data_IF_310958465779
#
_entry.id   IF_310958465779
#
_cell.length_a   1.000
_cell.length_b   1.000
_cell.length_c   1.000
_cell.angle_alpha   90.00
_cell.angle_beta   90.00
_cell.angle_gamma   90.00
#
_symmetry.space_group_name_H-M   'P 1'
#
loop_
_entity.id
_entity.type
_entity.pdbx_description
1 polymer ?
#
# COMPACT_ATOMS: atom_id res chain seq x y z
N UNK A 1 53.13 3.98 -71.96
CA UNK A 1 52.77 4.06 -73.07
C UNK A 1 51.48 3.42 -73.22
N UNK A 2 49.83 4.35 -73.25
CA UNK A 2 48.28 3.85 -73.66
C UNK A 2 47.67 3.28 -72.40
N UNK A 3 46.92 4.07 -71.66
CA UNK A 3 45.36 4.43 -71.93
C UNK A 3 44.05 3.44 -72.48
N UNK A 4 43.29 2.80 -71.75
CA UNK A 4 41.76 3.78 -71.44
C UNK A 4 41.03 2.32 -70.66
N UNK A 5 40.28 2.37 -69.50
CA UNK A 5 39.17 3.71 -69.33
C UNK A 5 37.47 2.86 -69.69
N UNK A 6 36.86 2.88 -68.81
CA UNK A 6 35.16 2.11 -68.80
C UNK A 6 34.80 1.91 -68.25
N UNK A 7 34.18 0.98 -66.63
CA UNK A 7 33.14 2.21 -66.07
C UNK A 7 31.54 1.32 -66.78
N UNK A 8 30.53 1.71 -66.20
CA UNK A 8 29.47 0.60 -65.92
C UNK A 8 28.85 -0.92 -66.44
N UNK A 9 28.15 -1.40 -65.62
CA UNK A 9 26.75 -1.05 -65.04
C UNK A 9 26.03 -2.03 -64.01
N UNK A 10 25.83 -2.00 -63.10
CA UNK A 10 24.85 -1.73 -62.12
C UNK A 10 23.25 -1.44 -62.83
N UNK A 11 22.69 -2.63 -62.24
CA UNK A 11 21.19 -2.60 -62.26
C UNK A 11 20.33 -2.81 -63.66
N UNK A 12 19.54 -3.94 -63.58
CA UNK A 12 18.33 -4.14 -63.87
C UNK A 12 17.78 -4.96 -62.66
N UNK A 13 17.11 -4.60 -61.88
CA UNK A 13 15.30 -4.00 -62.12
C UNK A 13 14.68 -5.04 -62.34
N UNK A 14 14.00 -5.93 -61.62
CA UNK A 14 12.40 -6.22 -61.05
C UNK A 14 11.36 -6.95 -61.98
N UNK A 15 10.48 -7.58 -61.62
CA UNK A 15 9.37 -8.09 -61.87
C UNK A 15 9.52 -9.44 -62.24
N UNK A 16 8.88 -10.56 -61.77
CA UNK A 16 7.82 -10.24 -60.80
C UNK A 16 7.14 -11.76 -60.11
N UNK A 17 6.58 -11.85 -59.30
CA UNK A 17 5.08 -12.45 -58.65
C UNK A 17 4.60 -13.87 -58.45
N UNK A 18 4.05 -14.23 -58.15
CA UNK A 18 3.08 -14.53 -57.67
C UNK A 18 2.74 -15.92 -56.42
N UNK A 19 2.48 -15.78 -55.11
CA UNK A 19 1.45 -16.82 -54.42
C UNK A 19 1.52 -17.96 -54.26
N UNK A 20 1.22 -18.66 -52.67
CA UNK A 20 1.01 -18.24 -51.94
C UNK A 20 0.79 -19.74 -51.11
N UNK A 21 0.81 -19.30 -49.87
CA UNK A 21 0.56 -20.61 -48.49
C UNK A 21 0.89 -22.32 -48.39
N UNK A 22 1.35 -22.57 -47.35
CA UNK A 22 0.65 -22.64 -45.81
C UNK A 22 1.92 -22.90 -45.11
N UNK A 23 1.31 -22.57 -43.75
CA UNK A 23 1.62 -23.04 -42.62
C UNK A 23 2.79 -24.10 -42.17
N UNK A 24 3.54 -24.17 -41.15
CA UNK A 24 3.25 -24.20 -39.66
C UNK A 24 4.47 -23.96 -38.73
N UNK A 25 3.94 -23.34 -37.77
CA UNK A 25 5.25 -23.26 -36.60
C UNK A 25 6.19 -24.31 -36.15
N UNK A 26 7.48 -24.17 -36.37
CA UNK A 26 8.14 -25.29 -35.42
C UNK A 26 8.19 -24.94 -33.56
N UNK A 27 7.53 -25.93 -33.38
CA UNK A 27 6.93 -25.99 -31.62
C UNK A 27 8.56 -26.23 -31.27
N UNK A 28 8.98 -24.74 -30.78
CA UNK A 28 9.94 -24.60 -29.05
C UNK A 28 9.64 -25.58 -28.32
N UNK A 29 10.35 -26.43 -27.66
CA UNK A 29 9.91 -27.13 -26.65
C UNK A 29 10.86 -26.18 -25.87
N UNK A 30 9.65 -26.44 -24.80
CA UNK A 30 10.02 -25.50 -23.32
C UNK A 30 11.10 -26.20 -23.01
N UNK A 31 12.08 -25.58 -21.83
CA UNK A 31 13.32 -26.46 -21.15
C UNK A 31 12.76 -27.60 -20.18
N UNK A 32 13.08 -28.39 -20.38
CA UNK A 32 12.83 -29.50 -19.24
C UNK A 32 12.97 -29.59 -18.16
N UNK A 33 12.32 -28.30 -17.12
CA UNK A 33 12.26 -28.49 -15.42
C UNK A 33 12.23 -29.60 -14.93
N UNK A 34 13.21 -30.33 -14.28
CA UNK A 34 13.13 -31.53 -13.38
C UNK A 34 11.81 -31.69 -12.54
N UNK A 35 10.44 -32.25 -12.95
CA UNK A 35 9.48 -32.99 -12.17
C UNK A 35 9.76 -33.11 -10.51
N UNK A 36 10.57 -33.03 -9.70
CA UNK A 36 10.48 -33.32 -8.04
C UNK A 36 11.86 -32.74 -7.07
N UNK A 37 11.46 -31.60 -6.62
CA UNK A 37 11.43 -31.52 -5.20
C UNK A 37 10.34 -30.71 -4.57
N UNK A 38 9.72 -31.10 -3.53
CA UNK A 38 8.71 -30.44 -3.12
C UNK A 38 9.01 -28.74 -2.12
N UNK A 39 9.42 -28.29 -3.04
CA UNK A 39 9.91 -26.56 -2.64
C UNK A 39 8.28 -26.31 -2.08
N UNK A 40 8.34 -26.41 -0.75
CA UNK A 40 6.95 -25.80 0.17
C UNK A 40 7.81 -24.24 -0.28
N UNK A 41 6.31 -23.86 -1.21
CA UNK A 41 6.54 -22.25 -1.10
C UNK A 41 5.50 -22.17 -0.38
N UNK A 42 6.18 -21.48 1.02
CA UNK A 42 5.84 -20.97 2.04
C UNK A 42 4.75 -19.49 1.48
N UNK A 43 3.56 -20.01 1.35
CA UNK A 43 2.51 -18.20 1.26
C UNK A 43 3.49 -17.59 2.13
N UNK A 44 3.52 -16.43 1.44
CA UNK A 44 4.29 -15.10 1.60
C UNK A 44 3.24 -15.03 3.17
N UNK A 45 4.10 -15.07 4.10
CA UNK A 45 3.90 -14.48 5.68
C UNK A 45 3.74 -13.43 4.71
N UNK A 46 2.40 -13.06 4.86
CA UNK A 46 1.74 -10.92 5.03
C UNK A 46 2.38 -10.72 6.13
N UNK A 47 3.67 -10.36 5.95
CA UNK A 47 3.91 -9.35 7.44
C UNK A 47 2.84 -8.62 8.09
N UNK A 48 2.58 -9.10 9.03
CA UNK A 48 1.61 -8.46 10.17
C UNK A 48 1.92 -6.68 10.73
N UNK A 49 3.23 -6.15 9.82
CA UNK A 49 3.74 -5.23 10.87
C UNK A 49 2.99 -3.85 9.99
N UNK A 50 2.48 -3.47 11.08
CA UNK A 50 1.46 -2.27 11.54
C UNK A 50 2.23 -1.10 11.86
N UNK A 51 2.58 -0.02 10.85
CA UNK A 51 3.41 1.18 11.48
C UNK A 51 2.50 2.02 11.47
N UNK A 52 2.77 2.82 12.70
CA UNK A 52 1.89 4.20 13.31
C UNK A 52 2.58 5.42 13.97
N UNK A 53 2.29 6.45 13.53
CA UNK A 53 2.99 7.45 13.52
C UNK A 53 3.12 8.12 15.24
N UNK A 54 4.78 8.07 15.70
CA UNK A 54 4.60 8.75 17.22
C UNK A 54 4.55 9.93 17.30
N UNK A 55 3.35 10.53 17.83
CA UNK A 55 3.31 11.95 18.02
C UNK A 55 3.24 12.38 18.96
N UNK A 56 4.15 13.36 19.21
CA UNK A 56 4.62 14.95 20.09
C UNK A 56 3.80 15.66 20.46
N UNK A 57 3.77 16.61 21.32
CA UNK A 57 2.71 17.40 21.23
C UNK A 57 1.52 17.74 20.66
N UNK A 58 0.67 16.45 20.58
CA UNK A 58 -0.76 16.35 19.70
C UNK A 58 -0.22 16.42 18.27
N UNK A 59 0.83 16.87 17.69
CA UNK A 59 0.77 17.61 16.24
C UNK A 59 1.99 17.14 15.64
N UNK A 60 3.37 16.65 16.25
CA UNK A 60 4.71 17.02 15.50
C UNK A 60 4.73 15.06 15.74
N UNK A 61 4.71 14.77 14.41
CA UNK A 61 5.06 13.49 14.22
C UNK A 61 7.07 13.28 14.53
N UNK A 62 7.48 12.76 15.78
CA UNK A 62 8.87 12.38 16.15
C UNK A 62 9.15 11.22 15.32
N UNK A 63 8.68 10.23 14.76
CA UNK A 63 9.06 9.09 14.12
C UNK A 63 7.91 7.98 14.40
N UNK A 64 8.43 6.92 14.94
CA UNK A 64 7.42 5.56 14.38
C UNK A 64 6.87 4.66 15.15
N UNK A 65 6.03 4.47 15.46
CA UNK A 65 5.94 2.57 16.26
C UNK A 65 5.52 2.05 15.05
N UNK A 66 6.04 0.28 15.45
CA UNK A 66 6.15 -0.70 14.51
C UNK A 66 5.31 -2.13 15.44
N UNK A 67 3.97 -2.41 14.87
CA UNK A 67 3.80 -3.66 15.84
C UNK A 67 3.84 -4.31 14.66
N UNK A 68 4.90 -5.76 15.19
CA UNK A 68 4.61 -7.01 14.55
C UNK A 68 4.78 -8.42 15.44
N UNK A 69 3.98 -8.93 14.89
CA UNK A 69 3.87 -10.57 15.47
C UNK A 69 4.62 -11.56 14.74
N UNK A 70 5.18 -12.79 15.54
CA UNK A 70 5.46 -13.56 15.24
C UNK A 70 4.62 -15.31 15.55
N UNK A 71 3.43 -15.07 15.93
CA UNK A 71 2.79 -15.82 16.38
C UNK A 71 2.73 -16.10 17.78
N UNK A 72 4.49 -15.67 18.89
CA UNK A 72 4.22 -15.67 20.30
C UNK A 72 3.96 -14.91 20.95
N UNK A 73 4.73 -13.62 20.28
CA UNK A 73 4.60 -12.30 20.68
C UNK A 73 4.64 -11.24 19.71
N UNK A 74 4.02 -10.09 20.54
CA UNK A 74 4.34 -8.68 19.87
C UNK A 74 5.67 -7.95 19.98
N UNK A 75 6.06 -7.71 19.28
CA UNK A 75 6.98 -6.45 18.98
C UNK A 75 6.34 -5.34 19.07
N UNK A 76 6.60 -4.63 20.12
CA UNK A 76 6.74 -3.10 19.90
C UNK A 76 7.73 -1.97 19.83
N UNK A 77 8.17 -1.89 18.99
CA UNK A 77 9.48 -0.99 18.28
C UNK A 77 9.31 0.23 18.23
N UNK A 78 9.42 1.07 18.73
CA UNK A 78 9.73 2.44 18.81
C UNK A 78 11.00 2.92 17.91
N UNK A 79 10.59 4.09 16.77
CA UNK A 79 11.67 4.83 16.32
C UNK A 79 11.95 6.24 16.03
N UNK A 80 12.39 6.61 16.62
CA UNK A 80 12.56 8.34 16.47
C UNK A 80 13.35 8.69 15.32
N UNK A 81 12.89 9.72 14.50
CA UNK A 81 13.50 10.54 13.41
C UNK A 81 13.60 12.18 14.09
N UNK A 82 13.92 12.65 12.36
CA UNK A 82 14.28 14.25 12.47
C UNK A 82 15.35 14.92 14.04
N UNK A 83 15.93 14.20 14.71
CA UNK A 83 16.50 14.43 15.84
C UNK A 83 16.07 14.68 16.88
N UNK A 84 15.24 13.78 17.47
CA UNK A 84 13.90 13.33 18.09
C UNK A 84 15.06 12.32 18.67
N UNK A 85 15.18 12.02 20.26
CA UNK A 85 15.84 10.75 20.91
C UNK A 85 14.61 10.66 22.18
N UNK A 86 14.28 9.34 22.31
CA UNK A 86 13.60 8.66 23.62
C UNK A 86 14.55 8.80 24.95
N UNK A 87 13.58 8.89 26.09
CA UNK A 87 14.12 9.15 27.56
C UNK A 87 13.33 8.08 28.04
N UNK A 88 12.16 8.22 27.80
CA UNK A 88 10.98 6.99 28.97
C UNK A 88 10.29 6.57 27.82
N UNK A 89 10.07 5.17 28.27
CA UNK A 89 8.69 4.40 27.53
C UNK A 89 7.78 3.47 28.38
N UNK A 90 6.47 3.78 28.01
CA UNK A 90 5.35 2.84 28.89
C UNK A 90 4.17 2.35 27.77
N UNK A 91 4.38 1.02 27.83
CA UNK A 91 3.79 0.36 26.79
C UNK A 91 2.52 -0.14 27.63
N UNK A 92 1.30 -0.30 27.45
CA UNK A 92 -0.07 -0.91 27.61
C UNK A 92 -0.09 -2.06 26.26
N UNK A 93 -0.22 -3.34 26.46
CA UNK A 93 -1.07 -4.34 25.70
C UNK A 93 -1.93 -5.45 26.61
N UNK A 94 -3.09 -5.43 26.11
CA UNK A 94 -3.95 -6.15 26.81
C UNK A 94 -5.60 -5.83 26.59
N UNK A 95 -6.22 -5.90 27.39
CA UNK A 95 -7.56 -5.44 26.72
C UNK A 95 -8.15 -4.18 27.12
N UNK A 96 -9.27 -3.85 26.31
CA UNK A 96 -8.91 -2.38 26.27
C UNK A 96 -10.02 -2.06 27.70
N UNK A 97 -10.74 -2.71 29.04
CA UNK A 97 -11.27 -2.42 29.58
C UNK A 97 -10.13 -2.17 31.11
N UNK A 98 -8.73 -3.06 30.66
CA UNK A 98 -7.63 -3.36 31.38
C UNK A 98 -6.43 -2.12 31.17
N UNK A 99 -6.94 -0.86 30.20
CA UNK A 99 -5.94 0.14 30.51
C UNK A 99 -6.07 0.85 31.93
N UNK A 100 -5.12 1.50 31.84
CA UNK A 100 -4.86 1.91 33.66
C UNK A 100 -5.38 3.28 33.53
N UNK A 101 -6.78 3.74 34.27
CA UNK A 101 -7.07 4.81 33.89
C UNK A 101 -7.52 5.50 35.13
N UNK A 102 -7.45 6.48 35.78
CA UNK A 102 -7.55 7.71 37.03
C UNK A 102 -9.56 7.36 36.24
N UNK A 103 -10.41 8.22 37.65
CA UNK A 103 -11.58 8.26 37.44
C UNK A 103 -12.54 9.24 36.61
N UNK A 104 -11.43 9.85 36.13
CA UNK A 104 -11.96 10.92 34.84
C UNK A 104 -11.36 10.36 33.45
N UNK A 105 -11.15 9.32 33.32
CA UNK A 105 -10.55 8.51 32.37
C UNK A 105 -9.13 8.60 31.56
N UNK A 106 -8.71 9.47 32.45
CA UNK A 106 -6.86 10.13 32.16
C UNK A 106 -6.31 8.49 32.27
N UNK A 107 -5.34 8.20 31.27
CA UNK A 107 -4.15 6.90 31.45
C UNK A 107 -3.43 7.25 32.77
N UNK A 108 -3.39 6.44 33.32
CA UNK A 108 -2.43 6.61 34.67
C UNK A 108 -1.16 5.79 34.04
N UNK A 109 -0.16 6.67 33.07
CA UNK A 109 1.16 6.08 32.25
C UNK A 109 1.90 5.47 33.48
N UNK A 110 1.60 5.52 34.57
CA UNK A 110 3.56 4.84 35.30
C UNK A 110 2.53 3.86 36.01
N UNK A 111 1.50 3.25 35.54
CA UNK A 111 0.96 1.69 35.68
C UNK A 111 0.51 0.81 34.70
N UNK A 112 1.47 1.60 33.47
CA UNK A 112 1.70 0.43 32.13
C UNK A 112 2.38 -0.64 32.49
N UNK A 113 2.36 -1.74 32.21
CA UNK A 113 2.95 -3.03 32.63
C UNK A 113 3.95 -3.15 32.12
N UNK A 114 4.57 -2.60 31.29
CA UNK A 114 5.60 -2.85 30.51
C UNK A 114 6.52 -1.21 30.49
N UNK A 115 7.34 -0.97 31.39
CA UNK A 115 8.08 0.65 31.14
C UNK A 115 9.52 0.21 30.61
N UNK A 116 9.97 1.53 30.59
CA UNK A 116 11.85 1.64 30.54
C UNK A 116 11.67 3.19 30.78
N UNK A 117 11.80 3.41 32.33
CA UNK A 117 11.81 4.70 32.88
C UNK A 117 13.31 5.46 32.74
N UNK A 118 14.57 5.12 32.35
CA UNK A 118 15.74 5.69 31.71
C UNK A 118 16.00 5.02 30.52
N UNK A 119 16.46 5.88 29.54
CA UNK A 119 16.55 5.42 28.21
C UNK A 119 18.17 6.10 28.13
N UNK A 120 19.23 5.20 27.78
CA UNK A 120 21.02 6.37 27.49
C UNK A 120 20.39 7.41 26.55
N UNK A 121 20.94 8.33 26.78
CA UNK A 121 21.05 9.28 26.13
C UNK A 121 21.33 9.19 24.46
N UNK A 122 20.30 10.20 23.18
CA UNK A 122 20.72 9.84 22.13
C UNK A 122 20.02 8.39 21.62
N UNK A 123 19.52 8.00 22.32
CA UNK A 123 18.54 6.73 22.06
C UNK A 123 17.01 6.54 21.27
N UNK A 124 17.93 6.24 19.81
CA UNK A 124 16.80 6.41 18.71
C UNK A 124 15.88 5.17 18.59
N UNK A 125 15.80 4.17 19.03
CA UNK A 125 15.02 2.89 18.88
C UNK A 125 15.05 1.94 19.66
N UNK A 126 13.83 1.58 20.32
CA UNK A 126 13.73 0.66 21.17
C UNK A 126 12.72 -0.25 21.26
N UNK A 127 12.83 -1.58 21.48
CA UNK A 127 11.36 -2.36 21.77
C UNK A 127 11.47 -3.45 23.06
N UNK A 128 9.58 -3.36 22.70
CA UNK A 128 9.47 -4.71 23.89
C UNK A 128 9.07 -5.74 23.10
N UNK A 129 9.03 -6.82 23.97
CA UNK A 129 8.56 -8.12 23.59
C UNK A 129 7.53 -8.46 23.89
N UNK A 130 6.39 -8.63 23.78
CA UNK A 130 5.15 -9.04 24.65
C UNK A 130 4.60 -9.97 24.24
N UNK A 131 4.55 -11.08 25.28
CA UNK A 131 3.62 -12.06 25.05
C UNK A 131 2.49 -12.22 24.68
N UNK A 132 1.92 -12.81 23.64
CA UNK A 132 0.76 -12.96 22.83
C UNK A 132 -0.21 -13.71 24.14
N UNK A 133 -1.23 -13.28 24.31
CA UNK A 133 -2.03 -14.56 25.61
C UNK A 133 -3.29 -14.98 24.22
N UNK A 134 -4.41 -15.82 24.51
CA UNK A 134 -5.34 -16.51 24.13
C UNK A 134 -6.17 -15.13 23.43
N UNK A 135 -6.15 -14.21 23.62
CA UNK A 135 -6.71 -13.22 22.94
C UNK A 135 -6.83 -12.68 21.46
N UNK A 136 -7.89 -12.34 20.84
CA UNK A 136 -7.72 -12.29 19.12
C UNK A 136 -7.32 -10.94 19.03
N UNK A 137 -7.74 -10.14 19.46
CA UNK A 137 -7.08 -8.62 20.09
C UNK A 137 -7.01 -7.87 21.44
N UNK A 138 -5.93 -7.08 21.17
CA UNK A 138 -5.03 -6.32 21.92
C UNK A 138 -5.37 -4.92 22.25
N UNK A 139 -5.77 -3.98 22.84
CA UNK A 139 -5.39 -2.75 23.10
C UNK A 139 -4.30 -2.15 23.14
N UNK A 140 -3.65 -1.53 22.44
CA UNK A 140 -2.14 -1.12 22.17
C UNK A 140 -1.93 0.30 22.64
N UNK A 141 -1.55 0.63 23.87
CA UNK A 141 -1.18 2.30 24.20
C UNK A 141 0.12 2.28 24.27
N UNK A 142 0.98 3.01 23.37
CA UNK A 142 2.73 3.12 23.21
C UNK A 142 2.41 4.64 23.61
N UNK A 143 3.22 4.62 24.78
CA UNK A 143 3.79 6.22 25.31
C UNK A 143 5.34 6.34 25.29
N UNK A 144 5.60 7.66 25.23
CA UNK A 144 6.76 7.84 24.84
C UNK A 144 6.78 9.11 25.55
N UNK A 145 8.63 9.11 26.23
CA UNK A 145 8.99 10.99 26.23
C UNK A 145 9.95 10.70 25.56
N UNK A 146 10.09 12.41 25.05
CA UNK A 146 11.18 12.75 23.91
C UNK A 146 12.27 13.52 24.04
N UNK A 147 12.80 13.98 23.55
CA UNK A 147 13.22 15.34 23.39
C UNK A 147 14.45 15.27 22.18
N UNK A 148 14.58 16.87 21.87
CA UNK A 148 15.22 17.40 20.49
C UNK A 148 16.45 17.66 20.85
N UNK A 149 16.91 17.93 19.98
CA UNK A 149 18.57 17.84 19.89
C UNK A 149 19.16 19.44 20.94
N UNK A 150 17.89 20.20 21.37
CA UNK A 150 17.92 21.39 21.82
C UNK A 150 17.77 21.33 23.07
N UNK A 151 17.49 19.90 23.47
CA UNK A 151 17.18 19.61 25.01
C UNK A 151 15.84 20.02 25.38
N UNK A 152 14.15 19.86 23.97
CA UNK A 152 13.32 20.24 24.69
C UNK A 152 12.54 19.03 24.79
N UNK A 153 11.56 19.00 25.71
CA UNK A 153 11.39 17.41 26.49
C UNK A 153 9.68 17.48 25.97
N UNK A 154 8.84 16.45 25.34
CA UNK A 154 7.88 16.12 25.02
C UNK A 154 6.97 14.43 25.40
N UNK A 155 5.86 14.69 25.83
CA UNK A 155 5.56 13.62 25.32
C UNK A 155 4.72 12.97 24.22
N UNK A 156 4.72 11.84 23.75
CA UNK A 156 4.72 11.22 22.79
C UNK A 156 3.46 10.11 22.67
N UNK A 157 2.72 10.39 21.50
CA UNK A 157 2.01 8.51 21.73
C UNK A 157 1.79 8.14 20.31
N UNK A 158 1.66 6.52 20.40
CA UNK A 158 1.57 6.52 18.73
C UNK A 158 -0.09 6.69 18.59
N UNK A 159 -0.16 6.72 16.86
CA UNK A 159 -1.09 7.00 16.20
C UNK A 159 -1.30 6.14 15.42
N UNK A 160 -2.07 4.70 15.17
CA UNK A 160 -2.22 3.80 14.09
C UNK A 160 -3.45 4.81 13.26
N UNK A 161 -3.00 4.69 11.87
CA UNK A 161 -4.11 5.02 10.96
C UNK A 161 -3.86 4.55 9.90
N UNK A 162 -4.51 3.46 9.54
CA UNK A 162 -4.74 2.55 8.21
C UNK A 162 -5.01 3.32 7.31
N UNK A 163 -3.77 3.56 6.29
CA UNK A 163 -3.14 4.33 5.38
C UNK A 163 -3.43 3.26 3.92
N UNK A 164 -4.03 2.33 2.97
CA UNK A 164 -3.34 1.79 2.27
C UNK A 164 -3.12 2.34 1.20
N UNK A 165 -2.19 2.08 0.34
CA UNK A 165 -1.73 2.11 -1.20
C UNK A 165 -2.93 1.45 -1.72
N UNK A 166 -3.97 2.63 -2.65
CA UNK A 166 -4.43 2.61 -3.60
C UNK A 166 -4.47 2.42 -5.20
N UNK A 167 -4.44 1.94 -6.00
CA UNK A 167 -3.97 1.83 -7.29
C UNK A 167 -4.77 0.80 -8.39
N UNK A 168 -4.96 1.32 -9.39
CA UNK A 168 -5.42 0.42 -10.06
C UNK A 168 -5.72 0.69 -11.55
N UNK A 169 -6.09 -0.47 -12.62
CA UNK A 169 -5.87 -0.29 -14.03
C UNK A 169 -7.24 -0.56 -14.48
N UNK A 170 -7.68 0.08 -15.65
CA UNK A 170 -8.75 -0.22 -15.93
C UNK A 170 -9.14 0.26 -17.66
N UNK A 171 -9.51 -1.32 -18.71
CA UNK A 171 -9.63 -0.61 -19.95
C UNK A 171 -10.98 -0.58 -20.20
N UNK A 172 -11.64 0.44 -21.01
CA UNK A 172 -12.14 1.09 -21.60
C UNK A 172 -12.83 1.25 -23.22
N UNK A 173 -14.08 0.99 -23.71
CA UNK A 173 -14.30 0.52 -24.94
C UNK A 173 -15.12 2.09 -24.86
N UNK A 174 -15.09 2.74 -26.06
CA UNK A 174 -15.08 4.25 -26.54
C UNK A 174 -16.20 3.63 -27.74
N UNK A 175 -17.87 3.70 -27.70
CA UNK A 175 -18.75 3.22 -28.70
C UNK A 175 -19.11 4.25 -29.54
N UNK A 176 -18.20 5.02 -29.53
CA UNK A 176 -18.48 6.61 -30.54
C UNK A 176 -17.03 6.61 -31.48
N UNK A 177 -15.94 5.85 -30.66
CA UNK A 177 -14.82 6.28 -31.75
C UNK A 177 -13.65 7.71 -30.94
N UNK A 178 -14.53 8.62 -30.28
CA UNK A 178 -14.26 9.66 -29.80
C UNK A 178 -12.51 9.68 -29.65
N UNK A 179 -12.54 9.49 -28.72
CA UNK A 179 -11.15 8.45 -28.48
C UNK A 179 -10.11 8.28 -29.80
N UNK A 180 -10.40 8.01 -30.95
CA UNK A 180 -9.83 7.39 -32.28
C UNK A 180 -9.44 5.68 -31.80
N UNK A 181 -9.97 5.28 -30.72
CA UNK A 181 -9.45 4.28 -30.72
C UNK A 181 -10.99 3.69 -30.09
N UNK A 182 -11.16 1.75 -30.20
CA UNK A 182 -12.13 0.80 -29.93
C UNK A 182 -11.95 0.69 -28.93
N UNK A 183 -10.87 0.44 -28.10
CA UNK A 183 -10.60 0.51 -27.06
C UNK A 183 -9.55 0.85 -26.04
N UNK A 184 -9.36 1.22 -24.94
CA UNK A 184 -7.50 1.83 -24.58
C UNK A 184 -8.14 1.44 -23.09
N UNK A 185 -7.05 1.91 -22.17
CA UNK A 185 -6.96 1.57 -20.90
C UNK A 185 -6.54 3.36 -20.13
N UNK A 186 -6.73 2.69 -18.84
CA UNK A 186 -6.40 4.07 -17.92
C UNK A 186 -6.22 3.35 -16.55
N UNK A 187 -5.46 4.37 -15.85
CA UNK A 187 -4.67 3.98 -14.79
C UNK A 187 -5.30 5.38 -13.36
N UNK A 188 -5.65 4.91 -12.07
CA UNK A 188 -4.91 5.75 -10.84
C UNK A 188 -4.38 6.89 -11.39
N UNK A 189 -4.85 7.97 -11.17
CA UNK A 189 -3.87 8.98 -10.88
C UNK A 189 -3.27 9.23 -9.39
N UNK A 190 -2.73 10.08 -9.26
CA UNK A 190 -1.32 9.93 -7.98
C UNK A 190 0.16 9.63 -7.92
N UNK A 191 0.72 9.60 -6.95
CA UNK A 191 2.43 9.42 -7.24
C UNK A 191 2.49 8.14 -7.97
N UNK A 192 3.61 8.27 -8.89
CA UNK A 192 4.44 7.40 -9.55
C UNK A 192 4.91 6.50 -8.77
N UNK A 193 4.49 4.65 -8.76
CA UNK A 193 5.13 4.05 -8.37
C UNK A 193 6.79 3.69 -8.74
N UNK A 194 7.23 4.06 -9.73
CA UNK A 194 8.77 4.41 -10.62
C UNK A 194 9.11 5.36 -11.58
N UNK A 195 9.96 5.81 -11.60
CA UNK A 195 10.26 7.10 -12.60
C UNK A 195 10.75 6.17 -13.89
N UNK A 196 10.91 5.14 -14.20
CA UNK A 196 10.87 3.91 -15.10
C UNK A 196 10.39 3.70 -16.06
N UNK A 197 10.29 3.97 -17.08
CA UNK A 197 8.85 2.92 -17.97
C UNK A 197 7.68 3.56 -18.35
N UNK A 198 6.97 3.44 -19.22
CA UNK A 198 5.17 3.80 -18.64
C UNK A 198 5.07 3.16 -18.07
N UNK A 199 5.02 2.81 -16.70
CA UNK A 199 4.36 2.64 -15.48
C UNK A 199 4.58 4.19 -14.48
N UNK A 200 5.72 4.99 -15.11
CA UNK A 200 5.29 6.36 -14.71
C UNK A 200 4.02 7.28 -14.13
N UNK A 201 3.14 6.77 -15.51
CA UNK A 201 1.86 7.31 -15.22
C UNK A 201 0.78 6.56 -14.09
N UNK A 202 1.18 5.40 -13.93
CA UNK A 202 0.50 4.64 -12.51
C UNK A 202 0.84 5.21 -11.58
N UNK A 203 -0.60 6.30 -11.06
CA UNK A 203 -0.52 6.77 -9.76
C UNK A 203 -0.89 5.62 -8.43
N UNK A 204 -0.26 5.42 -7.67
CA UNK A 204 -0.25 5.01 -6.34
C UNK A 204 -1.08 6.40 -5.27
N UNK A 205 -2.08 6.22 -5.13
CA UNK A 205 -2.50 6.74 -3.63
C UNK A 205 -2.61 6.31 -2.15
N UNK A 206 -2.41 6.78 -1.38
CA UNK A 206 -2.47 6.72 0.32
C UNK A 206 -3.86 6.99 0.74
N UNK A 207 -4.79 6.22 0.92
CA UNK A 207 -6.26 6.35 1.14
C UNK A 207 -5.73 6.91 2.88
N UNK A 208 -6.99 8.17 1.97
CA UNK A 208 -7.26 9.11 3.19
C UNK A 208 -9.20 8.51 3.11
N UNK A 209 -9.72 9.12 4.17
CA UNK A 209 -10.99 8.95 4.22
C UNK A 209 -12.11 9.53 3.41
N UNK A 210 -12.84 9.29 2.43
CA UNK A 210 -13.26 9.81 1.24
C UNK A 210 -12.99 10.25 -0.18
N UNK A 211 -11.16 9.50 -0.34
CA UNK A 211 -10.58 10.46 -1.37
C UNK A 211 -11.43 10.05 -3.00
N UNK A 212 -11.02 10.71 -3.58
CA UNK A 212 -11.39 10.82 -4.96
C UNK A 212 -10.20 11.17 -6.20
N UNK A 213 -10.20 10.17 -6.83
CA UNK A 213 -8.43 10.54 -7.71
C UNK A 213 -9.66 10.52 -9.11
N UNK A 214 -8.41 10.34 -10.25
CA UNK A 214 -8.72 11.16 -11.77
C UNK A 214 -8.27 9.23 -12.15
N UNK A 215 -9.08 8.79 -13.26
CA UNK A 215 -8.57 8.09 -14.55
C UNK A 215 -7.37 8.65 -15.30
N UNK A 216 -6.26 8.54 -15.58
CA UNK A 216 -5.60 8.66 -16.03
C UNK A 216 -5.37 7.79 -17.61
N UNK A 217 -5.05 8.46 -19.14
CA UNK A 217 -5.20 7.70 -20.23
C UNK A 217 -4.11 8.69 -20.85
N UNK A 218 -3.53 7.92 -21.74
CA UNK A 218 -2.58 8.69 -22.85
C UNK A 218 -2.90 9.01 -23.96
N UNK A 219 -4.23 8.29 -24.09
CA UNK A 219 -5.12 8.79 -25.57
C UNK A 219 -6.49 9.72 -24.98
N UNK A 220 -7.12 9.65 -23.77
CA UNK A 220 -8.51 10.21 -23.84
C UNK A 220 -7.81 11.19 -22.63
N UNK A 221 -8.58 12.76 -22.72
CA UNK A 221 -8.26 13.46 -22.15
C UNK A 221 -10.04 13.53 -20.95
N UNK A 222 -9.96 12.83 -19.48
CA UNK A 222 -10.73 12.42 -18.55
C UNK A 222 -11.58 11.46 -18.84
N UNK A 223 -11.13 10.05 -18.74
CA UNK A 223 -11.39 8.97 -18.94
C UNK A 223 -12.44 8.24 -18.02
N UNK A 224 -12.69 8.75 -16.65
CA UNK A 224 -13.75 8.82 -15.52
C UNK A 224 -12.93 9.05 -14.52
N UNK A 225 -13.72 8.60 -13.31
CA UNK A 225 -12.86 9.29 -11.82
C UNK A 225 -12.97 7.45 -11.04
N UNK A 226 -12.43 7.64 -10.00
CA UNK A 226 -12.74 7.01 -8.85
C UNK A 226 -12.63 7.64 -7.49
N UNK A 227 -13.78 7.03 -7.02
CA UNK A 227 -14.22 7.09 -5.51
C UNK A 227 -13.69 6.42 -4.25
N UNK A 228 -13.12 6.53 -3.25
CA UNK A 228 -13.11 5.43 -2.40
C UNK A 228 -13.80 5.87 -1.07
N UNK A 229 -14.62 4.77 -0.64
CA UNK A 229 -15.05 4.83 0.94
C UNK A 229 -15.61 3.53 1.67
N UNK A 230 -15.32 3.85 2.89
CA UNK A 230 -15.27 2.35 4.11
C UNK A 230 -16.27 2.81 4.67
N UNK A 231 -16.79 1.57 5.09
CA UNK A 231 -18.32 1.25 6.07
C UNK A 231 -17.35 0.75 7.28
N UNK A 232 -16.28 0.79 7.35
CA UNK A 232 -15.23 -0.01 8.84
C UNK A 232 -14.90 -1.57 8.89
N UNK A 233 -15.42 -1.88 7.70
CA UNK A 233 -15.16 -3.59 7.15
C UNK A 233 -14.43 -3.51 6.11
N UNK A 234 -14.87 -2.80 4.77
CA UNK A 234 -14.12 -2.79 3.09
C UNK A 234 -13.52 -1.45 2.71
N UNK A 235 -12.97 -1.53 2.08
CA UNK A 235 -12.83 -0.22 1.05
C UNK A 235 -13.53 -0.69 0.20
N UNK A 236 -14.92 0.20 -0.04
CA UNK A 236 -15.70 0.79 -1.70
C UNK A 236 -15.05 1.21 -2.68
N UNK A 237 -14.54 0.45 -3.33
CA UNK A 237 -13.85 1.38 -4.77
C UNK A 237 -14.49 1.19 -5.66
N UNK A 238 -14.79 2.86 -6.15
CA UNK A 238 -16.25 2.69 -7.19
C UNK A 238 -15.40 3.62 -8.35
N UNK A 239 -15.58 2.98 -9.82
CA UNK A 239 -14.58 3.23 -11.03
C UNK A 239 -16.29 3.54 -11.48
N UNK A 240 -16.00 4.86 -11.85
CA UNK A 240 -16.86 5.78 -13.05
C UNK A 240 -16.60 6.04 -14.29
N UNK A 241 -16.34 5.26 -15.66
CA UNK A 241 -16.25 6.14 -16.76
C UNK A 241 -16.98 7.76 -16.55
N UNK A 242 -16.42 8.39 -17.60
CA UNK A 242 -17.12 9.65 -18.23
C UNK A 242 -17.56 9.05 -19.61
N UNK A 243 -18.64 10.21 -20.04
CA UNK A 243 -19.06 10.29 -21.41
C UNK A 243 -19.99 8.84 -21.71
N UNK A 244 -19.71 8.62 -22.74
CA UNK A 244 -20.68 6.86 -22.73
C UNK A 244 -19.70 6.18 -22.91
N UNK A 245 -18.68 6.22 -22.38
CA UNK A 245 -17.67 5.17 -22.09
C UNK A 245 -17.85 3.95 -21.46
N UNK A 246 -17.66 2.63 -21.37
CA UNK A 246 -17.95 1.76 -20.90
C UNK A 246 -16.66 1.02 -20.33
N UNK A 247 -16.33 0.49 -19.55
CA UNK A 247 -15.65 0.07 -18.33
C UNK A 247 -15.63 -1.80 -19.28
N UNK A 248 -14.75 -2.09 -19.00
CA UNK A 248 -15.13 -3.68 -19.54
C UNK A 248 -13.74 -4.80 -18.56
N UNK A 249 -13.38 -4.41 -17.92
CA UNK A 249 -12.12 -5.18 -16.82
C UNK A 249 -11.64 -3.35 -16.02
N UNK A 250 -11.58 -4.01 -14.69
CA UNK A 250 -10.35 -3.32 -13.74
C UNK A 250 -9.95 -4.20 -13.11
N UNK A 251 -8.79 -4.00 -12.63
CA UNK A 251 -7.90 -4.50 -11.66
C UNK A 251 -7.37 -3.43 -10.48
N UNK A 252 -7.67 -4.03 -9.15
CA UNK A 252 -7.37 -3.23 -8.10
C UNK A 252 -6.30 -3.78 -7.21
N UNK A 253 -5.26 -3.16 -6.61
CA UNK A 253 -4.92 -2.99 -5.08
C UNK A 253 -5.02 -2.37 -4.51
N UNK A 254 -4.84 -3.00 -3.35
CA UNK A 254 -5.41 -2.46 -1.61
C UNK A 254 -4.56 -2.82 -1.00
N UNK A 255 -3.19 -2.18 -0.55
CA UNK A 255 -1.93 -2.84 0.64
C UNK A 255 -1.28 -2.28 0.76
N UNK A 256 -0.48 -2.49 0.98
CA UNK A 256 1.00 -1.50 1.58
C UNK A 256 2.03 -1.34 0.39
N UNK A 257 2.96 -0.56 0.73
CA UNK A 257 4.30 -0.22 -0.68
C UNK A 257 4.93 -1.33 -0.84
N UNK A 258 5.33 -2.20 -0.05
CA UNK A 258 5.86 -3.15 0.25
C UNK A 258 5.28 -4.69 -0.64
N UNK A 259 4.10 -4.88 -0.16
CA UNK A 259 2.71 -5.48 -0.91
C UNK A 259 2.86 -5.06 -2.19
N UNK A 260 2.81 -4.21 -2.75
CA UNK A 260 2.87 -3.69 -4.32
C UNK A 260 3.86 -3.82 -4.62
N UNK A 261 5.08 -4.01 -4.70
CA UNK A 261 6.67 -4.06 -4.83
C UNK A 261 6.52 -5.25 -5.18
N UNK A 262 5.98 -6.37 -4.29
CA UNK A 262 5.82 -7.71 -5.09
C UNK A 262 5.20 -8.17 -6.36
N UNK A 263 4.84 -7.38 -6.50
CA UNK A 263 4.19 -7.36 -7.80
C UNK A 263 5.30 -6.76 -9.23
N UNK A 264 6.02 -6.22 -8.88
CA UNK A 264 7.41 -5.46 -10.02
C UNK A 264 7.26 -4.19 -10.26
N UNK A 265 8.23 -3.69 -10.29
CA UNK A 265 8.93 -2.16 -10.52
C UNK A 265 7.45 -1.85 -11.70
N UNK A 266 7.01 -2.37 -12.48
CA UNK A 266 5.39 -2.48 -13.03
C UNK A 266 4.64 -3.36 -12.73
N UNK A 267 3.78 -3.10 -12.06
CA UNK A 267 3.07 -4.40 -11.16
C UNK A 267 2.29 -5.39 -12.39
N UNK A 268 2.66 -6.51 -12.50
CA UNK A 268 1.53 -7.39 -12.85
C UNK A 268 -0.03 -7.30 -12.41
N UNK A 269 -0.35 -6.73 -13.34
CA UNK A 269 -2.44 -6.32 -12.85
C UNK A 269 -2.86 -7.55 -13.20
N UNK A 270 -2.82 -8.52 -14.38
CA UNK A 270 -3.65 -9.78 -14.03
C UNK A 270 -3.88 -9.98 -12.29
N UNK A 271 -2.36 -10.34 -11.90
CA UNK A 271 -2.19 -11.01 -10.40
C UNK A 271 -2.69 -10.21 -9.53
N UNK A 272 -3.62 -9.12 -9.69
CA UNK A 272 -4.04 -7.79 -8.39
C UNK A 272 -5.10 -9.05 -7.98
N UNK A 273 -5.32 -8.64 -6.34
CA UNK A 273 -6.45 -9.71 -5.83
C UNK A 273 -7.84 -9.46 -6.37
N UNK A 274 -8.18 -7.67 -6.47
CA UNK A 274 -9.52 -7.25 -6.16
C UNK A 274 -9.51 -7.53 -8.14
N UNK A 275 -10.73 -7.95 -8.81
CA UNK A 275 -10.97 -7.85 -10.23
C UNK A 275 -12.16 -8.12 -10.97
N UNK A 276 -12.40 -7.47 -11.65
CA UNK A 276 -14.08 -7.04 -12.49
C UNK A 276 -13.27 -7.57 -13.78
N UNK A 277 -13.36 -8.53 -14.85
CA UNK A 277 -13.59 -8.86 -16.09
C UNK A 277 -14.87 -9.28 -17.08
N UNK A 278 -14.64 -8.48 -18.46
CA UNK A 278 -15.63 -8.87 -19.63
C UNK A 278 -16.75 -8.40 -19.04
N UNK A 279 -16.99 -7.51 -18.19
CA UNK A 279 -18.69 -6.78 -17.36
C UNK A 279 -18.55 -5.79 -18.45
N UNK A 280 -19.04 -5.16 -19.44
CA UNK A 280 -19.38 -3.42 -19.85
C UNK A 280 -20.34 -2.87 -18.71
N UNK A 281 -20.28 -1.99 -18.13
CA UNK A 281 -20.72 -0.85 -17.24
C UNK A 281 -20.05 0.58 -17.33
N UNK A 282 -20.86 1.09 -16.81
CA UNK A 282 -20.65 2.77 -17.07
C UNK A 282 -19.52 2.92 -15.73
N UNK A 283 -19.72 1.75 -14.57
CA UNK A 283 -19.48 1.93 -13.20
C UNK A 283 -18.50 0.53 -13.05
N UNK A 284 -18.18 0.21 -12.41
CA UNK A 284 -16.91 -1.13 -11.60
C UNK A 284 -17.58 -0.57 -9.73
N UNK A 285 -17.89 -1.63 -8.82
CA UNK A 285 -17.29 -1.33 -7.79
C UNK A 285 -16.77 -3.01 -7.13
N UNK A 286 -15.21 -2.28 -6.79
CA UNK A 286 -15.15 -3.48 -6.41
C UNK A 286 -14.94 -3.43 -4.35
N UNK A 287 -14.49 -4.05 -4.01
CA UNK A 287 -14.60 -4.32 -2.61
C UNK A 287 -13.56 -4.96 -1.61
N UNK A 288 -12.61 -4.59 -0.94
CA UNK A 288 -11.07 -5.04 -0.25
C UNK A 288 -11.32 -4.85 1.07
N UNK A 289 -11.28 -5.87 2.14
CA UNK A 289 -11.27 -6.08 3.01
C UNK A 289 -10.64 -5.36 3.27
N UNK A 290 -11.18 -4.17 4.74
CA UNK A 290 -10.05 -3.44 5.10
C UNK A 290 -9.27 -4.93 6.81
N UNK A 291 -7.96 -5.06 6.86
CA UNK A 291 -7.39 -5.85 7.57
C UNK A 291 -7.65 -5.40 8.67
N UNK A 292 -8.20 -6.91 9.03
CA UNK A 292 -8.16 -7.34 10.47
C UNK A 292 -7.80 -6.41 11.50
N UNK A 293 -6.62 -6.55 11.25
CA UNK A 293 -5.38 -6.21 12.54
C UNK A 293 -5.26 -5.05 12.90
N UNK A 294 -5.63 -3.70 12.72
CA UNK A 294 -5.88 -2.52 13.03
C UNK A 294 -6.69 -1.91 12.58
N UNK A 295 -7.80 -1.53 14.44
CA UNK A 295 -8.72 -0.46 13.76
C UNK A 295 -7.85 0.98 14.19
N UNK A 296 -8.26 2.07 13.47
CA UNK A 296 -7.57 3.20 14.13
C UNK A 296 -7.62 3.84 15.22
N UNK A 297 -6.55 4.29 15.59
CA UNK A 297 -6.38 5.00 16.90
C UNK A 297 -7.95 5.18 17.35
N UNK A 298 -8.15 5.43 18.71
CA UNK A 298 -8.50 5.77 19.27
C UNK A 298 -8.24 6.87 20.28
N UNK A 299 -8.89 8.07 20.39
CA UNK A 299 -8.29 8.92 21.78
C UNK A 299 -8.87 8.38 23.19
N UNK A 300 -7.78 8.62 23.70
CA UNK A 300 -9.00 8.79 25.47
C UNK A 300 -9.96 9.40 25.47
N UNK A 301 -10.15 10.18 25.12
CA UNK A 301 -11.37 11.13 25.16
C UNK A 301 -12.46 10.26 24.55
N UNK A 302 -12.16 10.00 23.62
CA UNK A 302 -13.89 9.13 23.13
C UNK A 302 -13.66 7.82 23.96
N UNK A 303 -13.31 7.19 23.51
CA UNK A 303 -13.28 6.15 24.45
C UNK A 303 -13.87 6.41 26.39
N UNK A 304 -12.95 7.06 27.05
CA UNK A 304 -13.53 7.26 28.57
C UNK A 304 -13.35 8.60 28.78
N UNK A 305 -13.80 9.59 28.00
CA UNK A 305 -14.17 10.79 28.44
C UNK A 305 -13.36 11.63 28.89
N UNK A 306 -12.12 10.98 28.88
CA UNK A 306 -10.79 11.67 29.13
C UNK A 306 -10.69 13.25 29.50
N UNK A 307 -10.12 14.47 29.84
CA UNK A 307 -9.52 15.33 29.60
C UNK A 307 -7.81 15.63 28.87
N UNK A 308 -7.19 14.47 29.29
CA UNK A 308 -5.85 14.24 28.50
C UNK A 308 -5.65 14.10 27.05
N UNK A 309 -4.85 14.60 26.53
CA UNK A 309 -4.62 13.51 25.13
C UNK A 309 -3.78 12.67 24.98
N UNK A 310 -3.71 11.63 23.97
CA UNK A 310 -3.32 10.47 23.87
C UNK A 310 -4.40 9.62 23.33
N UNK A 311 -3.68 8.35 22.58
CA UNK A 311 -4.29 7.80 22.01
C UNK A 311 -4.02 6.02 22.66
N UNK A 312 -4.85 5.21 22.39
CA UNK A 312 -4.10 3.55 22.10
C UNK A 312 -4.99 3.42 20.36
N UNK A 313 -4.47 1.95 19.57
CA UNK A 313 -4.98 1.13 18.68
C UNK A 313 -5.90 -0.36 19.30
N UNK A 314 -6.33 -0.80 18.51
CA UNK A 314 -6.65 -1.72 18.62
C UNK A 314 -5.68 -2.83 17.60
N UNK A 315 -5.07 -4.21 18.30
CA UNK A 315 -3.98 -4.78 17.51
C UNK A 315 -4.57 -6.09 17.44
N UNK A 316 -4.93 -6.68 16.31
CA UNK A 316 -5.86 -8.61 16.50
C UNK A 316 -4.61 -8.96 15.58
N UNK A 317 -4.33 -10.39 16.16
CA UNK A 317 -4.09 -11.64 15.52
C UNK A 317 -4.78 -11.73 14.02
N UNK A 318 -4.34 -12.03 12.90
CA UNK A 318 -4.39 -12.74 11.53
C UNK A 318 -4.78 -13.96 11.91
#
# INVERSE_FOLDING_TARGET
MKKKKFYILKWAILIALIVSAFTSCTKEEAPNFPKNESSTLKCATVDNEVECDLIAGQYINVGTVLYSDDGVNLEVQYVTSDGWSLSELHLYVGPEEGIPTNKKGNPVIGHFPYSEESLPDVTTSYTFTVPLGDDECYAVAAHAVVYDVHGNVETAWAKCEYKPIITLKTWLKDPDGSSGHSTFWAVSSGEPISTSDWCSIMGTNVYVKGDKYSLVSNCYSNPGSITVTDDGSNLKVTVKANDDLLLYRTYLFVGTKEQLAAYGICPNYPAFPYKIENVYSDTHVLEAPLPPTINNSISFQEAFGANSWGWFSQYCKN
#
